data_IF_643700996351
#
_entry.id   IF_643700996351
#
_cell.length_a   1.000
_cell.length_b   1.000
_cell.length_c   1.000
_cell.angle_alpha   90.00
_cell.angle_beta   90.00
_cell.angle_gamma   90.00
#
_symmetry.space_group_name_H-M   'P 1'
#
loop_
_entity.id
_entity.type
_entity.pdbx_description
1 polymer ?
#
# COMPACT_ATOMS: atom_id res chain seq x y z
N UNK A 1 7.87 -14.49 20.14
CA UNK A 1 9.30 -14.00 19.54
C UNK A 1 9.11 -13.49 18.62
N UNK A 2 9.07 -12.59 17.39
CA UNK A 2 8.74 -12.49 16.10
C UNK A 2 9.31 -14.11 15.68
N UNK A 3 8.74 -14.41 14.58
CA UNK A 3 9.72 -15.21 13.10
C UNK A 3 10.62 -14.45 12.42
N UNK A 4 10.54 -13.53 12.22
CA UNK A 4 11.42 -12.81 11.61
C UNK A 4 11.77 -11.42 12.07
N UNK A 5 12.85 -11.06 12.70
CA UNK A 5 12.96 -9.51 13.03
C UNK A 5 14.13 -8.44 12.27
N UNK A 6 13.50 -7.53 12.12
CA UNK A 6 14.44 -6.68 11.37
C UNK A 6 15.33 -5.76 12.30
N UNK A 7 16.63 -6.26 12.32
CA UNK A 7 17.52 -5.88 13.02
C UNK A 7 18.56 -5.38 11.77
N UNK A 8 19.70 -4.44 12.84
CA UNK A 8 20.72 -3.83 11.73
C UNK A 8 21.52 -4.48 10.87
N UNK A 9 21.37 -5.79 10.94
CA UNK A 9 22.12 -6.71 9.42
C UNK A 9 21.28 -6.35 8.41
N UNK A 10 19.58 -6.50 8.26
CA UNK A 10 18.47 -6.25 7.55
C UNK A 10 18.80 -4.80 7.31
N UNK A 11 19.43 -3.59 8.14
CA UNK A 11 19.19 -2.56 7.66
C UNK A 11 20.07 -2.17 6.73
N UNK A 12 19.35 -1.39 5.13
CA UNK A 12 20.22 -0.95 4.02
C UNK A 12 20.70 0.43 4.44
N UNK A 13 20.04 1.01 5.19
CA UNK A 13 20.22 2.65 4.98
C UNK A 13 19.88 3.47 4.29
N UNK A 14 18.88 3.03 3.61
CA UNK A 14 18.28 3.88 2.54
C UNK A 14 16.95 3.84 3.22
N UNK A 15 16.48 4.87 3.84
CA UNK A 15 14.86 4.69 4.68
C UNK A 15 13.73 4.64 3.89
N UNK A 16 13.72 5.07 2.30
CA UNK A 16 12.58 4.39 2.17
C UNK A 16 12.34 3.07 1.34
N UNK A 17 13.46 2.30 1.41
CA UNK A 17 13.69 0.52 1.01
C UNK A 17 13.86 0.03 2.35
N UNK A 18 14.24 0.68 3.75
CA UNK A 18 14.32 -0.10 5.21
C UNK A 18 12.61 -0.29 5.48
N UNK A 19 11.99 1.02 5.05
CA UNK A 19 10.72 1.06 5.44
C UNK A 19 9.56 0.01 5.06
N UNK A 20 9.48 -0.02 3.17
CA UNK A 20 9.47 -1.35 2.80
C UNK A 20 9.58 -2.56 3.66
N UNK A 21 10.78 -2.72 3.33
CA UNK A 21 11.08 -4.30 4.54
C UNK A 21 10.78 -4.23 6.17
N UNK A 22 10.55 -3.61 6.80
CA UNK A 22 9.78 -3.46 7.88
C UNK A 22 8.58 -3.81 7.70
N UNK A 23 7.99 -3.15 5.99
CA UNK A 23 6.53 -4.03 5.96
C UNK A 23 6.44 -4.92 5.44
N UNK A 24 7.12 -5.75 5.23
CA UNK A 24 7.19 -7.04 4.60
C UNK A 24 7.51 -7.70 5.75
N UNK A 25 8.44 -7.63 6.72
CA UNK A 25 8.60 -8.61 7.77
C UNK A 25 7.42 -8.93 8.59
N UNK A 26 6.87 -7.53 9.05
CA UNK A 26 5.63 -7.53 9.74
C UNK A 26 4.50 -8.82 9.11
N UNK A 27 4.12 -8.49 7.56
CA UNK A 27 2.89 -9.41 6.81
C UNK A 27 4.14 -10.87 6.96
N UNK A 28 5.14 -11.54 7.00
CA UNK A 28 5.93 -12.72 7.49
C UNK A 28 5.64 -13.39 8.75
N UNK A 29 5.51 -11.88 9.89
CA UNK A 29 5.26 -12.35 11.55
C UNK A 29 3.94 -12.49 11.12
N UNK A 30 3.03 -11.61 10.92
CA UNK A 30 1.77 -12.09 10.56
C UNK A 30 1.12 -13.50 10.25
N UNK A 31 1.88 -14.05 9.25
CA UNK A 31 1.61 -15.31 8.40
C UNK A 31 2.06 -16.25 9.55
N UNK A 32 3.07 -15.96 10.34
CA UNK A 32 3.57 -16.95 11.29
C UNK A 32 2.60 -17.34 12.48
N UNK A 33 1.92 -15.83 12.40
CA UNK A 33 1.31 -16.17 13.79
C UNK A 33 -0.30 -16.84 13.71
N UNK A 34 -0.34 -16.66 12.44
CA UNK A 34 -1.88 -16.97 12.00
C UNK A 34 -1.21 -18.16 11.69
N UNK A 35 -0.67 -19.07 11.64
CA UNK A 35 0.15 -20.71 11.41
C UNK A 35 -0.68 -21.32 13.02
N UNK A 36 -0.33 -20.80 14.29
CA UNK A 36 -0.62 -20.99 15.27
C UNK A 36 -2.38 -21.04 15.70
N UNK A 37 -3.24 -20.47 14.53
CA UNK A 37 -4.74 -20.14 15.08
C UNK A 37 -5.34 -21.60 14.29
N UNK A 38 -6.14 -22.37 15.20
CA UNK A 38 -7.15 -23.06 14.66
C UNK A 38 -7.99 -22.75 13.35
N UNK A 39 -8.19 -21.14 13.68
CA UNK A 39 -9.03 -20.70 12.73
C UNK A 39 -8.72 -19.44 11.50
N UNK A 40 -6.75 -19.79 11.24
CA UNK A 40 -6.15 -19.03 10.96
C UNK A 40 -6.23 -19.42 9.03
N UNK A 41 -6.80 -20.55 8.37
CA UNK A 41 -6.84 -20.19 7.19
C UNK A 41 -7.49 -19.22 6.40
N UNK A 42 -8.45 -18.30 6.71
CA UNK A 42 -8.40 -17.17 5.57
C UNK A 42 -7.71 -16.07 6.47
N UNK A 43 -7.01 -15.99 7.27
CA UNK A 43 -6.17 -15.26 7.84
C UNK A 43 -4.94 -15.28 6.75
N UNK A 44 -4.25 -16.77 7.07
CA UNK A 44 -3.61 -16.68 6.05
C UNK A 44 -3.58 -16.85 4.61
N UNK A 45 -4.63 -16.76 4.00
CA UNK A 45 -4.86 -16.34 2.38
C UNK A 45 -4.84 -15.34 2.20
N UNK A 46 -6.02 -13.91 3.28
CA UNK A 46 -5.45 -12.81 3.62
C UNK A 46 -4.07 -11.88 3.31
N UNK A 47 -3.40 -12.64 4.47
CA UNK A 47 -1.77 -12.12 4.47
C UNK A 47 -0.99 -12.11 2.99
N UNK A 48 -1.02 -14.01 2.50
CA UNK A 48 -0.27 -13.96 1.21
C UNK A 48 -0.62 -12.69 -0.05
N UNK A 49 -2.00 -13.11 -0.02
CA UNK A 49 -2.53 -12.06 -0.90
C UNK A 49 -1.57 -10.53 -0.75
N UNK A 50 -1.79 -9.95 0.57
CA UNK A 50 -1.26 -8.72 0.71
C UNK A 50 0.67 -8.39 0.59
N UNK A 51 0.85 -9.86 0.95
CA UNK A 51 2.45 -10.03 0.98
C UNK A 51 2.80 -9.86 -0.69
N UNK A 52 1.93 -10.69 -1.67
CA UNK A 52 2.15 -10.72 -2.82
C UNK A 52 2.20 -9.32 -3.52
N UNK A 53 1.26 -8.47 -3.38
CA UNK A 53 1.00 -7.73 -4.11
C UNK A 53 1.77 -6.17 -3.22
N UNK A 54 2.45 -6.85 -2.20
CA UNK A 54 3.22 -5.50 -1.52
C UNK A 54 4.77 -5.92 -2.34
N UNK A 55 4.88 -7.21 -2.14
CA UNK A 55 6.08 -7.09 -2.79
C UNK A 55 6.57 -7.00 -4.45
N UNK A 56 5.17 -6.87 -4.67
CA UNK A 56 5.71 -6.11 -6.79
C UNK A 56 5.70 -4.38 -6.45
N UNK A 57 5.06 -4.33 -5.08
CA UNK A 57 5.21 -2.69 -5.13
C UNK A 57 6.37 -2.04 -4.56
N UNK A 58 6.76 -3.16 -3.59
CA UNK A 58 8.12 -3.13 -3.39
C UNK A 58 9.30 -2.63 -4.65
N UNK A 59 9.19 -4.16 -5.05
CA UNK A 59 10.46 -4.20 -6.10
C UNK A 59 9.80 -2.74 -7.50
N UNK A 60 8.69 -2.55 -7.84
CA UNK A 60 8.29 -1.31 -8.52
C UNK A 60 8.91 -0.27 -8.17
N UNK A 61 9.11 0.10 -6.93
CA UNK A 61 9.71 1.34 -6.52
C UNK A 61 11.28 1.39 -6.39
N UNK A 62 12.08 0.01 -6.27
CA UNK A 62 13.37 -0.58 -6.22
C UNK A 62 13.85 -0.41 -7.68
N UNK A 63 12.95 -0.66 -8.42
CA UNK A 63 13.13 -0.59 -10.24
C UNK A 63 13.21 0.55 -10.88
N UNK A 64 12.56 1.41 -10.44
CA UNK A 64 12.41 3.12 -10.79
C UNK A 64 13.45 3.30 -9.67
N UNK A 65 13.99 3.63 -8.75
CA UNK A 65 15.51 4.02 -8.67
C UNK A 65 16.79 3.89 -9.24
N UNK A 66 16.91 2.26 -9.57
CA UNK A 66 17.69 1.75 -10.55
C UNK A 66 17.75 2.22 -11.83
N UNK A 67 16.76 2.07 -12.47
CA UNK A 67 16.38 3.32 -13.47
C UNK A 67 16.96 4.78 -13.82
N UNK A 68 16.31 5.45 -12.32
CA UNK A 68 17.00 6.88 -12.49
C UNK A 68 17.95 7.21 -12.02
N UNK A 69 18.95 5.92 -11.31
CA UNK A 69 20.30 6.40 -10.98
C UNK A 69 21.38 5.03 -11.56
N UNK A 70 21.04 4.85 -12.84
CA UNK A 70 22.63 4.09 -13.55
C UNK A 70 23.14 2.82 -13.01
N UNK A 71 21.96 2.47 -11.70
CA UNK A 71 22.48 1.27 -11.19
C UNK A 71 23.43 0.22 -12.13
N UNK A 72 24.82 0.04 -12.01
CA UNK A 72 25.15 -1.11 -13.33
C UNK A 72 24.43 -2.56 -12.94
N UNK A 73 24.08 -3.00 -12.20
CA UNK A 73 23.45 -4.00 -11.32
C UNK A 73 21.82 -4.45 -11.89
N UNK A 74 21.56 -3.16 -12.66
CA UNK A 74 19.97 -3.42 -12.49
C UNK A 74 19.63 -4.84 -13.20
N UNK A 75 20.66 -5.06 -14.27
CA UNK A 75 19.63 -6.25 -15.36
C UNK A 75 19.45 -7.77 -14.51
N UNK A 76 20.51 -7.65 -13.15
CA UNK A 76 20.57 -8.71 -12.59
C UNK A 76 19.98 -8.74 -12.06
N UNK A 77 19.41 -7.83 -10.77
CA UNK A 77 18.40 -7.75 -9.90
C UNK A 77 17.14 -7.38 -10.17
N UNK A 78 16.82 -6.64 -11.41
CA UNK A 78 15.05 -7.15 -11.85
C UNK A 78 14.69 -8.51 -12.50
N UNK A 79 16.06 -9.06 -12.82
CA UNK A 79 15.71 -10.74 -13.10
C UNK A 79 15.25 -11.48 -12.22
N UNK A 80 15.97 -11.01 -10.69
CA UNK A 80 15.61 -11.88 -9.44
C UNK A 80 14.47 -11.33 -9.02
N UNK A 81 14.06 -10.16 -9.16
CA UNK A 81 12.48 -9.94 -8.76
C UNK A 81 11.52 -10.63 -9.25
N UNK A 82 11.82 -10.61 -10.37
CA UNK A 82 11.38 -11.28 -11.67
C UNK A 82 10.54 -13.26 -11.62
N UNK A 83 12.08 -13.41 -10.60
CA UNK A 83 12.02 -14.47 -10.41
C UNK A 83 11.18 -15.06 -9.17
N UNK A 84 11.51 -14.50 -7.88
CA UNK A 84 10.92 -14.07 -6.90
C UNK A 84 9.27 -14.22 -6.88
N UNK A 85 8.71 -12.99 -7.97
CA UNK A 85 7.02 -13.05 -7.49
C UNK A 85 6.76 -14.34 -7.94
N UNK A 86 7.37 -15.01 -9.74
CA UNK A 86 6.54 -16.11 -10.29
C UNK A 86 6.74 -17.46 -8.85
N UNK A 87 7.96 -17.10 -8.03
CA UNK A 87 8.34 -18.56 -6.86
C UNK A 87 6.96 -18.16 -5.91
N UNK A 88 6.85 -16.76 -5.76
CA UNK A 88 5.36 -16.74 -4.26
C UNK A 88 4.54 -17.20 -5.08
N UNK A 89 3.99 -16.55 -6.38
CA UNK A 89 2.67 -16.87 -6.75
C UNK A 89 2.68 -18.06 -6.89
N UNK A 90 3.28 -19.47 -7.22
CA UNK A 90 3.63 -20.56 -7.68
C UNK A 90 3.62 -21.43 -5.86
N UNK A 91 4.32 -21.14 -5.33
CA UNK A 91 3.45 -21.32 -3.79
C UNK A 91 2.68 -21.16 -2.82
N UNK A 92 1.93 -19.92 -3.23
CA UNK A 92 0.49 -19.72 -3.18
C UNK A 92 -0.36 -20.55 -3.77
N UNK A 93 -0.18 -20.89 -4.74
CA UNK A 93 -1.09 -21.94 -5.89
C UNK A 93 -0.81 -23.53 -5.25
N UNK A 94 0.36 -24.14 -4.90
CA UNK A 94 0.61 -24.75 -3.85
C UNK A 94 0.31 -25.02 -2.85
N UNK A 95 0.07 -23.77 -1.83
CA UNK A 95 -0.36 -24.02 -0.34
C UNK A 95 -1.83 -24.23 -1.03
N UNK A 96 -2.52 -23.35 -2.07
CA UNK A 96 -4.36 -23.78 -2.05
C UNK A 96 -4.61 -24.52 -2.33
N UNK A 97 -3.79 -25.90 -3.10
CA UNK A 97 -3.79 -27.29 -3.45
C UNK A 97 -3.62 -27.96 -2.03
N UNK A 98 -3.29 -27.97 -1.25
CA UNK A 98 -2.80 -28.80 0.09
C UNK A 98 -1.55 -29.04 -0.26
N UNK A 99 -0.78 -28.81 -1.33
CA UNK A 99 0.59 -29.26 -1.39
C UNK A 99 2.04 -29.19 -0.72
N UNK A 100 1.98 -27.74 -0.14
CA UNK A 100 3.00 -27.27 1.09
C UNK A 100 1.96 -26.95 1.75
N UNK A 101 2.84 -26.95 2.70
CA UNK A 101 2.28 -26.25 4.67
C UNK A 101 2.68 -24.32 4.61
N UNK A 102 2.21 -24.05 5.62
CA UNK A 102 2.58 -22.74 5.58
C UNK A 102 3.83 -22.58 6.37
N UNK A 103 4.40 -23.63 6.72
CA UNK A 103 5.76 -23.33 7.31
C UNK A 103 6.80 -23.72 6.49
N UNK A 104 6.26 -24.41 4.95
CA UNK A 104 7.68 -24.36 4.21
C UNK A 104 7.16 -22.85 3.14
N UNK A 105 6.28 -22.00 3.16
CA UNK A 105 6.37 -20.82 2.73
C UNK A 105 6.72 -19.93 3.49
N UNK A 106 6.48 -19.97 4.84
CA UNK A 106 7.43 -19.01 6.00
C UNK A 106 8.61 -19.25 5.85
N UNK A 107 9.33 -20.50 5.88
CA UNK A 107 10.67 -20.33 5.65
C UNK A 107 11.09 -20.05 4.32
N UNK A 108 10.34 -20.25 3.12
CA UNK A 108 10.81 -20.17 1.92
C UNK A 108 11.35 -18.36 1.52
N UNK A 109 10.03 -17.24 2.38
CA UNK A 109 9.75 -15.99 2.38
C UNK A 109 10.93 -15.57 3.69
N UNK A 110 11.29 -16.28 4.56
CA UNK A 110 11.92 -16.22 5.27
C UNK A 110 13.58 -15.54 4.80
N UNK A 111 14.12 -16.87 4.10
CA UNK A 111 15.55 -17.05 3.35
C UNK A 111 15.68 -16.55 2.76
N UNK A 112 14.41 -16.19 1.77
CA UNK A 112 14.65 -15.09 0.39
C UNK A 112 14.68 -13.67 0.53
N UNK A 113 13.70 -13.56 1.45
CA UNK A 113 13.65 -11.81 2.14
C UNK A 113 15.17 -11.49 2.56
N UNK A 114 15.14 -11.89 3.60
CA UNK A 114 16.49 -11.96 3.89
C UNK A 114 17.75 -11.94 3.48
N UNK A 115 18.02 -12.81 2.34
CA UNK A 115 19.35 -13.07 1.24
C UNK A 115 19.33 -11.78 0.40
N UNK A 116 17.97 -11.76 -0.21
CA UNK A 116 17.75 -10.42 -1.02
C UNK A 116 18.12 -8.97 -0.37
N UNK A 117 17.51 -8.63 0.63
CA UNK A 117 18.01 -7.80 1.34
C UNK A 117 19.32 -7.47 1.89
N UNK A 118 20.38 -8.82 2.28
CA UNK A 118 21.54 -8.57 2.59
C UNK A 118 22.63 -8.41 1.09
N UNK A 119 22.09 -8.82 -0.16
CA UNK A 119 23.17 -8.96 -0.91
C UNK A 119 22.38 -7.58 -2.09
N UNK A 120 21.50 -7.56 -2.57
CA UNK A 120 20.67 -7.31 -3.51
C UNK A 120 20.28 -5.81 -3.45
N UNK A 121 19.42 -5.51 -2.41
CA UNK A 121 19.20 -4.26 -2.25
C UNK A 121 20.49 -3.59 -1.19
N UNK A 122 20.75 -4.03 -0.50
CA UNK A 122 22.08 -3.28 0.09
C UNK A 122 23.13 -2.88 -1.04
N UNK A 123 23.39 -3.90 -1.72
CA UNK A 123 23.81 -2.79 -3.38
C UNK A 123 23.61 -1.90 -4.02
N UNK A 124 22.36 -1.92 -4.11
CA UNK A 124 21.43 -1.13 -4.90
C UNK A 124 21.51 0.32 -3.64
N UNK A 125 20.65 0.21 -2.72
CA UNK A 125 21.37 1.28 -1.44
C UNK A 125 22.98 2.26 -1.19
N UNK A 126 23.54 0.90 -1.25
CA UNK A 126 24.82 1.81 -1.53
C UNK A 126 25.49 2.61 -2.68
N UNK A 127 24.94 1.97 -3.84
CA UNK A 127 24.62 2.91 -5.41
C UNK A 127 24.09 4.02 -4.54
N UNK A 128 23.40 4.20 -4.50
CA UNK A 128 22.01 5.18 -4.04
C UNK A 128 23.01 6.12 -3.46
N UNK A 129 23.57 5.74 -2.15
CA UNK A 129 23.87 6.48 -0.89
C UNK A 129 25.45 7.16 -1.92
N UNK A 130 26.16 6.54 -2.27
CA UNK A 130 27.29 6.72 -3.05
C UNK A 130 27.56 8.29 -4.20
N UNK A 131 26.07 8.79 -4.61
CA UNK A 131 25.96 9.45 -5.67
C UNK A 131 25.77 11.02 -5.13
N UNK A 132 26.79 11.90 -5.17
CA UNK A 132 27.36 13.06 -5.37
C UNK A 132 26.01 13.61 -5.62
N UNK A 133 24.75 14.68 -5.12
CA UNK A 133 24.12 15.61 -5.25
C UNK A 133 23.05 14.82 -4.58
N UNK A 134 22.08 15.94 -4.33
CA UNK A 134 20.67 15.26 -4.01
C UNK A 134 19.62 14.47 -5.35
N UNK A 135 19.92 13.32 -5.35
CA UNK A 135 18.98 12.19 -6.45
C UNK A 135 17.55 12.90 -6.15
N UNK A 136 17.24 13.62 -7.14
CA UNK A 136 16.12 14.48 -7.15
C UNK A 136 14.86 13.03 -7.75
N UNK A 137 14.26 12.47 -6.75
CA UNK A 137 13.76 11.53 -7.64
C UNK A 137 12.58 12.59 -6.98
N UNK A 138 12.17 13.18 -8.15
CA UNK A 138 11.26 14.18 -7.50
C UNK A 138 10.50 14.51 -6.41
N UNK A 139 11.96 15.11 -5.54
CA UNK A 139 11.46 15.13 -4.43
C UNK A 139 10.94 16.16 -4.23
N UNK A 140 9.47 16.35 -3.68
CA UNK A 140 8.85 17.51 -2.60
C UNK A 140 9.07 16.46 -1.31
N UNK A 141 10.17 16.55 -0.88
CA UNK A 141 10.95 16.29 0.51
C UNK A 141 10.59 17.32 1.11
N UNK A 142 8.60 17.06 1.64
CA UNK A 142 8.46 16.87 2.81
C UNK A 142 9.01 15.83 3.73
N UNK A 143 10.12 16.69 4.91
CA UNK A 143 11.29 15.85 4.96
C UNK A 143 10.56 14.08 5.98
N UNK A 144 12.33 13.89 5.70
CA UNK A 144 12.32 12.43 7.12
C UNK A 144 11.53 12.85 8.34
N UNK A 145 10.49 13.64 8.26
CA UNK A 145 10.09 13.72 9.84
C UNK A 145 9.16 12.55 9.68
N UNK A 146 8.38 11.94 10.97
CA UNK A 146 7.27 11.15 11.09
C UNK A 146 6.33 11.60 10.36
N UNK A 147 5.48 11.40 9.98
CA UNK A 147 3.74 12.15 9.96
C UNK A 147 3.39 12.75 10.55
N UNK A 148 2.84 14.35 10.47
CA UNK A 148 2.67 14.76 11.62
C UNK A 148 0.78 14.39 11.73
N UNK A 149 0.71 13.58 12.40
CA UNK A 149 -0.58 12.37 12.54
C UNK A 149 -1.30 13.43 13.18
N UNK A 150 -0.98 14.36 14.14
CA UNK A 150 -1.74 15.06 15.08
C UNK A 150 -2.57 16.25 14.09
N UNK A 151 -1.68 16.84 12.91
CA UNK A 151 -2.10 17.64 11.87
C UNK A 151 -3.11 17.08 10.92
N UNK A 152 -3.17 15.87 10.51
CA UNK A 152 -3.59 15.63 9.20
C UNK A 152 -5.27 15.52 9.01
N UNK A 153 -5.95 15.74 8.69
CA UNK A 153 -7.14 16.45 8.70
C UNK A 153 -7.62 14.15 7.46
N UNK A 154 -8.26 13.77 8.58
CA UNK A 154 -8.74 12.18 8.10
C UNK A 154 -10.52 12.09 8.07
N UNK A 155 -11.00 12.15 7.47
CA UNK A 155 -12.32 11.59 6.82
C UNK A 155 -12.86 10.24 7.15
N UNK A 156 -13.57 9.50 7.84
CA UNK A 156 -14.27 8.37 7.83
C UNK A 156 -15.53 8.66 7.39
N UNK A 157 -16.08 7.63 6.08
CA UNK A 157 -16.88 7.70 5.49
C UNK A 157 -17.10 6.15 5.82
N UNK A 158 -18.60 6.05 6.19
CA UNK A 158 -19.29 4.29 6.71
C UNK A 158 -20.19 4.90 7.38
N UNK A 159 -21.55 3.89 6.92
CA UNK A 159 -22.56 4.08 6.93
C UNK A 159 -23.12 3.18 8.45
N UNK A 160 -22.49 2.82 9.00
CA UNK A 160 -21.89 1.84 10.19
C UNK A 160 -21.19 2.66 11.38
N UNK A 161 -21.99 3.05 12.12
CA UNK A 161 -21.28 4.08 13.63
C UNK A 161 -20.60 2.67 14.14
N UNK A 162 -20.63 1.43 14.17
CA UNK A 162 -19.97 0.82 15.33
C UNK A 162 -18.23 0.50 13.99
N UNK A 163 -18.31 0.68 13.17
CA UNK A 163 -17.27 0.47 12.08
C UNK A 163 -16.60 2.24 12.30
N UNK A 164 -16.95 3.15 12.02
CA UNK A 164 -16.61 4.33 12.11
C UNK A 164 -15.45 4.88 13.42
N UNK A 165 -16.62 4.16 14.43
CA UNK A 165 -15.85 4.08 16.12
C UNK A 165 -14.32 3.52 16.11
N UNK A 166 -14.70 2.08 15.33
CA UNK A 166 -13.24 1.13 15.49
C UNK A 166 -12.45 1.81 14.75
N UNK A 167 -12.78 2.62 13.41
CA UNK A 167 -11.84 2.85 12.78
C UNK A 167 -10.75 4.62 13.49
N UNK A 168 -11.91 4.92 13.99
CA UNK A 168 -11.64 6.34 14.97
C UNK A 168 -10.70 5.74 15.63
N UNK A 169 -10.77 4.55 16.74
CA UNK A 169 -10.36 4.51 17.55
C UNK A 169 -8.58 3.83 16.97
N UNK A 170 -8.70 3.64 15.57
CA UNK A 170 -7.40 2.99 15.50
C UNK A 170 -6.64 4.02 14.78
N UNK A 171 -6.77 5.17 14.46
CA UNK A 171 -6.56 6.20 13.47
C UNK A 171 -6.36 7.22 14.91
N UNK A 172 -6.75 6.98 16.04
CA UNK A 172 -6.18 8.12 17.42
C UNK A 172 -5.23 7.14 17.82
N UNK A 173 -4.98 5.82 18.01
CA UNK A 173 -3.69 5.15 18.40
C UNK A 173 -2.50 5.52 17.43
N UNK A 174 -2.90 5.63 15.99
CA UNK A 174 -1.85 6.17 15.08
C UNK A 174 -1.63 7.88 15.63
N UNK A 175 -1.89 8.73 16.03
CA UNK A 175 -1.90 9.81 16.72
C UNK A 175 -2.53 10.73 15.98
N UNK A 176 -3.51 10.21 15.05
CA UNK A 176 -4.34 11.29 14.16
C UNK A 176 -5.48 11.93 15.36
N UNK A 177 -5.52 13.06 15.15
CA UNK A 177 -6.33 14.21 16.33
C UNK A 177 -7.75 14.57 15.45
N UNK A 178 -7.72 15.01 14.32
CA UNK A 178 -8.23 15.76 13.66
C UNK A 178 -9.37 14.50 12.63
N UNK A 179 -10.07 14.03 13.28
CA UNK A 179 -11.05 13.18 12.59
C UNK A 179 -12.49 13.44 12.40
N UNK A 180 -12.88 13.87 11.13
CA UNK A 180 -14.36 13.89 10.80
C UNK A 180 -14.99 12.74 10.19
N UNK A 181 -16.24 12.84 10.45
CA UNK A 181 -17.20 11.53 10.02
C UNK A 181 -18.32 11.70 9.26
N UNK A 182 -18.78 10.86 8.53
CA UNK A 182 -19.96 10.95 7.54
C UNK A 182 -20.60 9.78 7.27
N UNK A 183 -22.21 9.31 7.54
CA UNK A 183 -22.56 8.07 7.23
C UNK A 183 -22.79 7.65 5.67
N UNK A 184 -22.50 8.90 5.03
CA UNK A 184 -23.08 8.65 3.13
C UNK A 184 -22.36 10.10 2.53
N UNK A 185 -22.12 9.66 1.51
CA UNK A 185 -21.42 9.78 0.27
C UNK A 185 -21.78 11.35 0.37
N UNK A 186 -23.15 11.70 -0.12
CA UNK A 186 -23.32 13.32 0.47
C UNK A 186 -23.14 13.92 1.86
N UNK A 187 -22.87 13.08 2.70
CA UNK A 187 -22.62 14.15 3.93
C UNK A 187 -20.97 14.05 3.47
N UNK A 188 -20.05 13.25 3.71
CA UNK A 188 -18.79 13.17 3.18
C UNK A 188 -18.81 14.62 1.83
N UNK A 189 -19.64 14.46 1.19
CA UNK A 189 -19.01 15.75 0.16
C UNK A 189 -19.71 17.05 0.88
N UNK A 190 -20.48 17.21 1.64
CA UNK A 190 -20.54 18.64 2.49
C UNK A 190 -19.75 18.97 3.86
N UNK A 191 -18.99 17.55 4.16
CA UNK A 191 -17.68 17.68 5.29
C UNK A 191 -16.75 18.49 4.15
N UNK A 192 -16.72 17.80 3.01
CA UNK A 192 -14.74 18.32 2.39
C UNK A 192 -15.20 19.66 1.68
N UNK A 193 -16.41 20.26 1.59
CA UNK A 193 -17.21 21.42 1.25
C UNK A 193 -16.52 22.56 2.33
N UNK A 194 -16.71 22.03 3.47
CA UNK A 194 -16.60 22.97 4.55
C UNK A 194 -15.52 23.06 5.44
N UNK A 195 -14.31 21.37 5.24
CA UNK A 195 -13.22 21.16 6.11
C UNK A 195 -12.20 20.99 5.20
N UNK A 196 -11.52 21.29 4.99
CA UNK A 196 -10.06 20.61 4.70
C UNK A 196 -9.65 19.09 4.98
N UNK A 197 -9.65 18.57 4.14
CA UNK A 197 -9.50 16.73 4.33
C UNK A 197 -8.27 16.21 3.34
N UNK A 198 -7.45 15.40 3.98
CA UNK A 198 -5.96 15.26 3.38
C UNK A 198 -6.68 13.63 3.12
N UNK A 199 -7.01 13.15 3.92
CA UNK A 199 -7.19 11.63 3.82
C UNK A 199 -8.53 11.44 4.08
N UNK A 200 -9.55 10.84 3.17
CA UNK A 200 -10.48 10.00 3.20
C UNK A 200 -10.91 8.52 3.16
N UNK A 201 -11.09 7.61 4.18
CA UNK A 201 -11.52 6.52 4.06
C UNK A 201 -12.89 5.99 4.23
N UNK A 202 -12.88 5.56 3.11
CA UNK A 202 -14.41 5.13 2.43
C UNK A 202 -14.56 4.20 2.79
N UNK A 203 -15.81 3.22 2.57
CA UNK A 203 -16.21 2.03 2.86
C UNK A 203 -17.25 1.92 1.72
N UNK A 204 -17.00 0.07 0.92
CA UNK A 204 -17.28 0.40 -0.26
C UNK A 204 -19.12 0.12 -0.35
N UNK A 205 -19.78 -0.08 0.05
CA UNK A 205 -20.90 -0.50 0.17
C UNK A 205 -22.37 0.28 0.54
N UNK A 206 -21.86 1.55 0.62
CA UNK A 206 -23.13 2.92 1.16
C UNK A 206 -24.61 3.24 0.06
N UNK A 207 -25.24 3.87 0.86
CA UNK A 207 -26.14 4.20 0.49
C UNK A 207 -26.60 5.54 0.91
N UNK A 208 -27.36 6.78 -0.19
CA UNK A 208 -27.48 6.41 -1.36
C UNK A 208 -26.31 6.65 -2.39
N UNK A 209 -25.19 6.72 -2.28
CA UNK A 209 -24.08 6.53 -3.19
C UNK A 209 -22.73 5.85 -2.36
N UNK A 210 -22.30 4.76 -3.00
CA UNK A 210 -21.46 3.72 -2.72
C UNK A 210 -20.01 4.39 -2.94
N UNK A 211 -18.85 3.83 -2.47
CA UNK A 211 -17.52 4.45 -2.43
C UNK A 211 -17.06 4.64 -3.26
N UNK A 212 -16.94 4.00 -4.79
CA UNK A 212 -16.88 4.46 -6.37
C UNK A 212 -17.58 5.02 -6.97
N UNK A 213 -18.53 5.58 -6.44
CA UNK A 213 -19.37 6.82 -7.16
C UNK A 213 -19.06 7.70 -6.11
N UNK A 214 -18.74 7.68 -4.90
CA UNK A 214 -18.23 8.96 -4.27
C UNK A 214 -16.82 9.59 -4.67
N UNK A 215 -16.30 8.36 -4.91
CA UNK A 215 -14.97 8.38 -5.44
C UNK A 215 -14.98 9.08 -6.77
N UNK A 216 -15.74 8.80 -7.64
CA UNK A 216 -15.52 9.86 -8.63
C UNK A 216 -16.62 11.27 -8.78
N UNK A 217 -17.16 11.15 -7.85
CA UNK A 217 -17.62 12.80 -6.65
C UNK A 217 -16.40 13.53 -6.72
N UNK A 218 -15.40 13.06 -5.90
CA UNK A 218 -14.57 13.55 -5.25
C UNK A 218 -13.64 14.05 -6.54
N UNK A 219 -13.12 13.10 -7.52
CA UNK A 219 -12.52 13.32 -9.16
C UNK A 219 -13.07 14.63 -9.71
N UNK A 220 -14.28 14.42 -9.95
CA UNK A 220 -14.84 15.39 -10.51
C UNK A 220 -14.60 17.09 -10.18
N UNK A 221 -14.53 16.73 -8.58
CA UNK A 221 -14.40 18.15 -8.00
C UNK A 221 -15.70 19.04 -7.58
N UNK A 222 -17.06 17.59 -7.45
CA UNK A 222 -17.98 18.14 -6.84
C UNK A 222 -18.26 18.98 -5.83
N UNK A 223 -18.95 20.13 -5.60
CA UNK A 223 -19.00 20.72 -4.52
C UNK A 223 -17.94 21.37 -3.95
N UNK A 224 -17.15 21.18 -4.99
CA UNK A 224 -15.86 22.11 -4.91
C UNK A 224 -14.76 21.39 -3.74
N UNK A 225 -14.68 20.22 -3.79
CA UNK A 225 -13.88 19.35 -3.18
C UNK A 225 -12.49 19.36 -3.80
N UNK A 226 -11.86 19.37 -3.27
CA UNK A 226 -10.06 19.12 -3.37
C UNK A 226 -10.16 17.58 -4.78
N UNK A 227 -10.16 17.56 -6.03
CA UNK A 227 -9.80 16.08 -6.62
C UNK A 227 -8.54 15.57 -6.78
N UNK A 228 -7.69 16.33 -5.77
CA UNK A 228 -6.52 15.67 -5.66
C UNK A 228 -6.13 14.74 -3.80
N UNK A 229 -7.66 15.20 -3.53
CA UNK A 229 -7.72 14.56 -1.83
C UNK A 229 -7.34 12.48 -2.09
N UNK A 230 -6.41 12.39 -0.69
CA UNK A 230 -6.00 10.95 -0.71
C UNK A 230 -7.47 10.22 -0.15
N UNK A 231 -7.63 9.45 -1.19
CA UNK A 231 -9.34 8.27 -0.88
C UNK A 231 -8.56 7.11 -0.90
N UNK A 232 -8.31 6.47 0.19
CA UNK A 232 -8.51 4.69 0.68
C UNK A 232 -10.21 4.03 0.84
N UNK A 233 -9.89 3.51 -0.25
CA UNK A 233 -11.15 2.52 -0.15
C UNK A 233 -11.47 1.08 0.59
N UNK A 234 -11.95 1.20 1.39
CA UNK A 234 -12.25 -0.26 2.38
C UNK A 234 -13.28 -1.26 2.12
N UNK A 235 -13.01 -1.83 0.95
CA UNK A 235 -14.30 -2.70 0.74
C UNK A 235 -14.39 -4.00 1.68
N UNK A 236 -15.91 -4.72 1.91
CA UNK A 236 -15.97 -5.62 2.78
C UNK A 236 -15.71 -7.07 2.15
N UNK A 237 -15.40 -7.45 0.99
CA UNK A 237 -15.33 -8.83 0.55
C UNK A 237 -13.61 -8.48 0.06
N UNK A 238 -13.24 -9.72 -0.19
CA UNK A 238 -12.12 -10.34 -1.15
C UNK A 238 -12.68 -9.30 -2.82
N UNK A 239 -11.19 -8.39 -2.91
CA UNK A 239 -11.13 -8.06 -4.21
C UNK A 239 -11.10 -8.54 -5.42
N UNK A 240 -12.05 -8.64 -6.74
CA UNK A 240 -11.96 -9.18 -7.91
C UNK A 240 -10.94 -8.55 -8.63
N UNK A 241 -10.22 -9.14 -9.96
CA UNK A 241 -9.59 -8.38 -10.55
C UNK A 241 -10.29 -7.18 -11.54
N UNK A 242 -12.05 -7.48 -11.55
CA UNK A 242 -12.60 -6.39 -12.44
C UNK A 242 -13.44 -5.63 -11.17
N UNK A 243 -12.92 -5.51 -10.10
CA UNK A 243 -13.45 -4.87 -8.96
C UNK A 243 -12.23 -3.68 -8.66
N UNK A 244 -11.01 -4.25 -8.70
CA UNK A 244 -9.63 -3.10 -8.65
C UNK A 244 -9.53 -2.71 -9.94
N UNK A 245 -10.10 -3.41 -11.39
CA UNK A 245 -10.23 -2.06 -12.26
C UNK A 245 -11.19 -1.15 -12.60
N UNK A 246 -12.67 -1.39 -12.32
CA UNK A 246 -13.26 -0.37 -11.58
C UNK A 246 -12.98 1.09 -10.40
N UNK A 247 -11.83 0.36 -9.11
CA UNK A 247 -11.38 1.36 -8.36
C UNK A 247 -10.50 2.43 -9.15
N UNK A 248 -9.45 1.30 -10.11
CA UNK A 248 -8.79 2.52 -10.67
C UNK A 248 -9.13 3.52 -11.41
N UNK A 249 -10.15 2.90 -12.28
CA UNK A 249 -11.03 3.79 -12.72
C UNK A 249 -11.90 4.80 -12.06
N UNK A 250 -12.24 4.46 -11.31
CA UNK A 250 -13.19 5.86 -10.23
C UNK A 250 -12.20 6.44 -9.26
N UNK A 251 -11.06 6.26 -9.51
CA UNK A 251 -9.41 7.23 -9.26
C UNK A 251 -9.19 6.92 -7.60
N UNK A 252 -9.23 5.89 -7.47
CA UNK A 252 -9.06 5.31 -6.00
C UNK A 252 -7.73 5.13 -5.66
N UNK A 253 -6.90 5.94 -5.01
CA UNK A 253 -5.70 5.68 -4.44
C UNK A 253 -5.12 4.73 -3.99
N UNK A 254 -5.71 3.99 -3.02
CA UNK A 254 -5.47 2.45 -2.37
C UNK A 254 -7.12 1.79 -1.57
N UNK A 255 -6.44 0.29 -1.51
CA UNK A 255 -7.59 -0.34 -1.00
C UNK A 255 -7.31 -0.93 0.39
N UNK A 256 -8.32 -0.99 1.59
CA UNK A 256 -7.74 -1.82 2.58
C UNK A 256 -8.88 -2.74 2.86
N UNK A 257 -9.00 -3.85 2.79
CA UNK A 257 -9.90 -5.08 2.97
C UNK A 257 -10.44 -4.80 4.51
N UNK A 258 -11.42 -5.33 4.57
CA UNK A 258 -11.70 -5.40 6.01
C UNK A 258 -11.52 -6.94 6.21
N UNK A 259 -11.69 -7.33 7.61
CA UNK A 259 -11.07 -6.24 8.56
C UNK A 259 -9.82 -5.78 8.74
N UNK A 260 -10.05 -4.42 9.36
CA UNK A 260 -9.00 -3.33 9.55
C UNK A 260 -7.69 -3.85 10.24
N UNK A 261 -6.18 -3.33 10.59
CA UNK A 261 -5.46 -3.54 11.21
C UNK A 261 -4.78 -2.42 11.37
N UNK A 262 -4.04 -1.85 11.91
CA UNK A 262 -3.35 -0.62 12.46
C UNK A 262 -2.42 -0.58 11.35
N UNK A 263 -1.52 -1.48 11.30
CA UNK A 263 -0.44 -1.37 10.92
C UNK A 263 -0.70 -1.20 9.15
N UNK A 264 -2.16 -1.86 8.77
CA UNK A 264 -2.28 -1.62 7.44
C UNK A 264 -2.65 -0.33 7.22
N UNK A 265 -3.49 -0.08 7.45
CA UNK A 265 -4.11 1.58 7.83
C UNK A 265 -2.97 2.70 7.61
N UNK A 266 -2.20 2.60 8.27
CA UNK A 266 -0.86 3.13 8.78
C UNK A 266 -0.18 3.14 7.78
N UNK A 267 0.34 1.93 6.88
CA UNK A 267 1.60 1.60 5.78
C UNK A 267 0.37 2.29 4.37
N UNK A 268 -0.74 2.03 4.13
CA UNK A 268 -1.60 2.80 2.81
C UNK A 268 -1.59 4.25 3.45
N UNK A 269 -1.61 4.92 4.42
CA UNK A 269 -1.49 6.82 4.46
C UNK A 269 0.01 6.87 4.57
N UNK A 270 0.91 6.26 4.88
CA UNK A 270 1.88 6.71 5.05
C UNK A 270 2.86 6.55 3.73
N UNK A 271 2.10 5.71 2.78
CA UNK A 271 3.09 5.60 1.41
C UNK A 271 2.66 6.58 0.62
N UNK A 272 1.26 7.11 1.00
CA UNK A 272 0.65 8.13 -0.62
C UNK A 272 0.60 9.33 -0.17
N UNK A 273 1.42 10.01 1.20
CA UNK A 273 1.18 11.12 2.03
C UNK A 273 3.32 11.15 1.42
N UNK A 274 4.06 9.79 1.77
CA UNK A 274 5.48 10.26 1.08
C UNK A 274 5.36 10.30 0.22
N UNK A 275 4.41 9.41 -0.40
CA UNK A 275 4.84 8.96 -2.20
C UNK A 275 3.44 9.50 -2.91
N UNK A 276 2.86 10.83 -3.01
CA UNK A 276 1.65 11.38 -3.83
C UNK A 276 1.76 11.21 -5.29
N UNK A 277 0.91 10.34 -5.52
CA UNK A 277 0.50 10.00 -6.97
C UNK A 277 0.62 11.12 -8.10
N UNK A 278 1.17 10.97 -9.18
CA UNK A 278 0.68 12.37 -10.07
C UNK A 278 -0.70 11.80 -10.81
N UNK A 279 -1.45 13.03 -10.90
CA UNK A 279 -2.25 12.86 -12.08
C UNK A 279 -2.94 13.21 -13.28
N UNK A 280 -4.45 13.10 -13.86
CA UNK A 280 -4.35 12.96 -14.80
C UNK A 280 -5.73 13.14 -15.32
N UNK A 281 -6.41 14.41 -16.20
CA UNK A 281 -7.67 14.53 -16.40
C UNK A 281 -8.19 13.23 -17.68
N UNK A 282 -9.05 12.38 -17.21
CA UNK A 282 -9.71 11.52 -18.24
C UNK A 282 -10.95 11.62 -17.80
N UNK A 283 -12.34 11.55 -18.85
CA UNK A 283 -13.26 11.87 -18.74
C UNK A 283 -14.41 12.51 -17.81
N UNK A 284 -13.55 14.13 -17.61
CA UNK A 284 -13.96 15.06 -16.48
C UNK A 284 -13.74 14.92 -15.22
N UNK A 285 -12.96 13.52 -14.84
CA UNK A 285 -12.67 13.48 -13.45
C UNK A 285 -10.66 13.47 -13.48
N UNK A 286 -10.11 13.98 -12.58
CA UNK A 286 -8.29 14.10 -12.55
C UNK A 286 -8.66 13.00 -11.48
N UNK A 287 -7.86 12.07 -11.97
CA UNK A 287 -7.36 10.66 -11.41
C UNK A 287 -6.48 10.04 -11.10
N UNK A 288 -5.96 9.56 -9.68
CA UNK A 288 -4.27 9.45 -9.95
C UNK A 288 -3.64 8.06 -10.60
N UNK A 289 -2.85 8.51 -11.42
CA UNK A 289 -1.84 7.40 -12.59
C UNK A 289 -0.78 6.90 -11.63
N UNK A 290 -0.93 5.58 -11.51
CA UNK A 290 -0.25 4.52 -11.22
C UNK A 290 0.67 4.35 -11.85
N UNK A 291 2.05 4.61 -11.73
CA UNK A 291 3.32 4.19 -12.67
C UNK A 291 2.79 2.77 -13.12
N UNK A 292 3.38 2.48 -14.71
CA UNK A 292 2.82 1.70 -15.30
C UNK A 292 4.37 0.42 -14.74
N UNK A 293 3.56 -0.71 -14.87
CA UNK A 293 4.41 -1.75 -14.27
C UNK A 293 5.46 -1.80 -16.01
N UNK A 294 6.47 -1.98 -15.69
CA UNK A 294 7.67 -2.59 -16.82
C UNK A 294 6.96 -3.50 -17.74
N UNK A 295 5.99 -4.10 -17.54
CA UNK A 295 5.65 -5.49 -18.01
C UNK A 295 4.03 -5.06 -19.53
N UNK A 296 4.01 -3.47 -18.81
CA UNK A 296 2.88 -3.33 -19.86
C UNK A 296 3.25 -2.14 -21.28
N UNK A 297 4.88 -1.88 -20.92
CA UNK A 297 4.79 -0.74 -22.36
C UNK A 297 5.77 -1.92 -23.37
N UNK A 298 6.10 -3.56 -23.18
CA UNK A 298 7.04 -4.17 -23.95
C UNK A 298 6.07 -4.83 -24.68
N UNK A 299 4.54 -5.23 -24.54
CA UNK A 299 3.83 -5.20 -25.93
C UNK A 299 3.42 -3.60 -26.73
N UNK A 300 4.08 -2.44 -27.11
CA UNK A 300 3.32 -1.52 -27.72
C UNK A 300 4.67 -1.04 -28.44
N UNK A 301 5.99 -2.21 -28.83
CA UNK A 301 6.95 -1.57 -29.25
C UNK A 301 6.56 -3.07 -30.27
#
# INVERSE_FOLDING_TARGET
MAFLEFTDQLKVGFALIDDDHKILIDQVNMLAEAMNDPNGSDTIASVLNVLIDYTEFHFGREQELMGKSGYDMAPGHLKEHAVLVKQVVEMRRRYDAGEVGVKDLLNFLKVWLSQHILKSDKALAAHLLAQDGPMVVANKAVGAGDIDWPNLNVLIVDDQFNFRSLLRSLLNTLGVTRISEAKSGPEALEVMANFPIDVVMVDDGMKPMDGLAFTKAVRTGQAGVDPKTLVILMPSNEITKDYLTKATQAGVHDLVVKPLATKTVRGRIERHLRNPLPFKQVGGMLIPVRPATPAQTARAG
#
